data_IF_790954497041
#
_entry.id   IF_790954497041
#
_cell.length_a   1.000
_cell.length_b   1.000
_cell.length_c   1.000
_cell.angle_alpha   90.00
_cell.angle_beta   90.00
_cell.angle_gamma   90.00
#
_symmetry.space_group_name_H-M   'P 1'
#
loop_
_entity.id
_entity.type
_entity.pdbx_description
1 polymer ?
#
# COMPACT_ATOMS: atom_id res chain seq x y z
N UNK A 1 -14.31 -16.18 -33.02
CA UNK A 1 -14.77 -14.64 -32.22
C UNK A 1 -13.80 -14.45 -31.81
N UNK A 2 -12.85 -12.96 -31.45
CA UNK A 2 -12.33 -13.05 -30.31
C UNK A 2 -12.86 -12.93 -29.09
N UNK A 3 -12.98 -13.51 -28.06
CA UNK A 3 -13.95 -13.50 -26.58
C UNK A 3 -13.73 -12.33 -26.15
N UNK A 4 -14.36 -10.71 -25.80
CA UNK A 4 -13.85 -9.60 -25.25
C UNK A 4 -14.08 -9.87 -23.84
N UNK A 5 -13.08 -10.25 -23.16
CA UNK A 5 -13.20 -9.93 -21.80
C UNK A 5 -13.69 -8.92 -21.66
N UNK A 6 -14.70 -8.74 -20.29
CA UNK A 6 -15.41 -7.66 -19.35
C UNK A 6 -13.96 -6.60 -19.22
N UNK A 7 -13.94 -5.38 -19.52
CA UNK A 7 -12.69 -4.57 -18.78
C UNK A 7 -13.05 -3.91 -17.02
N UNK A 8 -14.32 -4.58 -16.68
CA UNK A 8 -14.37 -4.23 -15.36
C UNK A 8 -14.34 -5.33 -14.58
N UNK A 9 -13.71 -4.94 -13.58
CA UNK A 9 -13.45 -6.28 -12.88
C UNK A 9 -13.58 -5.99 -11.05
N UNK A 10 -15.09 -6.12 -10.90
CA UNK A 10 -15.35 -6.43 -9.57
C UNK A 10 -14.97 -7.35 -8.59
N UNK A 11 -14.12 -7.95 -9.07
CA UNK A 11 -13.74 -9.32 -8.01
C UNK A 11 -12.61 -8.77 -6.87
N UNK A 12 -12.65 -9.41 -5.84
CA UNK A 12 -11.80 -8.85 -4.78
C UNK A 12 -10.37 -9.49 -4.90
N UNK A 13 -9.55 -8.18 -4.59
CA UNK A 13 -7.97 -7.80 -5.10
C UNK A 13 -7.82 -7.23 -6.31
N UNK A 14 -8.26 -7.47 -6.81
CA UNK A 14 -8.40 -6.58 -8.59
C UNK A 14 -7.80 -4.97 -8.23
N UNK A 15 -7.03 -4.36 -8.99
CA UNK A 15 -6.82 -3.19 -9.21
C UNK A 15 -7.68 -2.60 -10.03
N UNK A 16 -8.46 -1.95 -10.25
CA UNK A 16 -9.15 -1.50 -12.13
C UNK A 16 -7.88 -0.25 -12.90
N UNK A 17 -8.46 -0.78 -13.69
CA UNK A 17 -7.27 0.67 -15.01
C UNK A 17 -7.17 1.66 -14.69
N UNK A 18 -8.17 2.22 -13.93
CA UNK A 18 -8.83 3.48 -14.31
C UNK A 18 -9.02 3.66 -12.44
N UNK A 19 -8.59 4.38 -10.97
CA UNK A 19 -8.97 4.67 -10.46
C UNK A 19 -9.62 6.30 -10.24
N UNK A 20 -10.82 6.19 -10.61
CA UNK A 20 -11.58 7.54 -10.92
C UNK A 20 -11.34 8.68 -9.45
N UNK A 21 -11.38 9.22 -9.75
CA UNK A 21 -11.08 10.37 -8.47
C UNK A 21 -9.70 10.88 -7.52
N UNK A 22 -8.78 9.63 -7.98
CA UNK A 22 -7.29 9.61 -7.60
C UNK A 22 -6.19 9.87 -8.26
N UNK A 23 -6.46 10.35 -9.21
CA UNK A 23 -5.29 10.80 -10.27
C UNK A 23 -4.59 12.24 -9.29
N UNK A 24 -4.78 12.76 -8.82
CA UNK A 24 -4.21 13.60 -8.32
C UNK A 24 -3.45 13.30 -6.84
N UNK A 25 -3.57 12.31 -6.26
CA UNK A 25 -2.85 11.55 -5.44
C UNK A 25 -2.02 10.59 -5.57
N UNK A 26 -2.31 9.99 -6.64
CA UNK A 26 -1.02 9.46 -7.79
C UNK A 26 -0.02 10.34 -8.13
N UNK A 27 -0.53 11.22 -8.73
CA UNK A 27 0.43 12.11 -9.25
C UNK A 27 1.30 12.68 -7.93
N UNK A 28 1.03 13.16 -7.04
CA UNK A 28 1.70 13.32 -6.09
C UNK A 28 2.92 12.55 -5.56
N UNK A 29 2.37 11.48 -5.35
CA UNK A 29 3.08 10.07 -4.81
C UNK A 29 4.04 9.58 -6.02
N UNK A 30 3.61 9.56 -7.36
CA UNK A 30 4.44 9.44 -8.25
C UNK A 30 5.87 10.62 -8.21
N UNK A 31 5.50 11.83 -7.81
CA UNK A 31 6.21 12.90 -7.96
C UNK A 31 7.33 12.26 -6.58
N UNK A 32 6.60 12.14 -5.40
CA UNK A 32 7.51 11.93 -4.11
C UNK A 32 8.43 10.60 -3.88
N UNK A 33 7.80 9.50 -4.85
CA UNK A 33 9.40 8.40 -5.68
C UNK A 33 10.47 8.89 -6.36
N UNK A 34 9.66 9.63 -7.41
CA UNK A 34 10.84 10.17 -8.37
C UNK A 34 12.03 10.89 -7.72
N UNK A 35 11.49 12.01 -6.04
CA UNK A 35 12.17 13.01 -5.57
C UNK A 35 13.17 12.56 -5.36
N UNK A 36 14.62 13.11 -5.17
CA UNK A 36 15.57 12.83 -4.38
C UNK A 36 15.52 13.71 -3.19
N UNK A 37 14.87 14.42 -3.23
CA UNK A 37 14.64 15.10 -1.61
C UNK A 37 13.27 14.06 -1.16
N UNK A 38 13.40 13.93 0.53
CA UNK A 38 12.06 13.56 0.79
C UNK A 38 10.94 14.63 1.09
N UNK A 39 9.62 13.95 0.32
CA UNK A 39 8.67 15.09 0.38
C UNK A 39 7.94 13.69 1.33
N UNK A 40 6.85 15.22 2.29
CA UNK A 40 5.83 14.79 2.98
C UNK A 40 4.51 13.38 2.61
N UNK A 41 4.44 13.00 1.07
CA UNK A 41 3.63 12.38 0.77
C UNK A 41 4.87 11.08 0.85
N UNK A 42 5.91 10.52 0.86
CA UNK A 42 6.37 9.72 1.91
C UNK A 42 5.91 8.72 3.09
N UNK A 43 5.38 9.72 3.48
CA UNK A 43 4.51 9.28 4.55
C UNK A 43 3.22 9.76 4.55
N UNK A 44 2.30 8.91 4.34
CA UNK A 44 0.78 9.20 4.06
C UNK A 44 -0.36 8.08 4.59
N UNK A 45 -1.35 8.55 4.80
CA UNK A 45 -2.12 7.94 5.85
C UNK A 45 -3.86 8.40 4.80
N UNK A 46 -4.21 6.97 4.13
CA UNK A 46 -5.86 6.97 3.97
C UNK A 46 -6.49 6.68 4.48
N UNK A 47 -8.06 7.75 5.14
CA UNK A 47 -8.62 7.28 5.75
C UNK A 47 -10.21 7.45 4.83
N UNK A 48 -11.02 6.03 5.27
CA UNK A 48 -11.93 6.46 4.39
C UNK A 48 -13.16 4.72 4.96
N UNK A 49 -14.50 4.88 4.74
CA UNK A 49 -15.67 4.33 4.87
C UNK A 49 -15.10 2.90 4.05
N UNK A 50 -15.86 1.59 4.21
CA UNK A 50 -15.09 0.33 3.42
C UNK A 50 -15.76 0.99 1.56
N UNK A 51 -15.32 0.23 1.17
CA UNK A 51 -15.69 -0.03 -0.40
C UNK A 51 -15.09 1.85 -1.30
N UNK A 52 -14.65 2.46 -0.41
CA UNK A 52 -14.17 3.61 -0.70
C UNK A 52 -12.50 3.52 -1.57
N UNK A 53 -12.60 2.11 -1.90
CA UNK A 53 -11.27 1.80 -2.62
C UNK A 53 -9.65 2.06 -2.42
N UNK A 54 -9.62 2.06 -0.85
CA UNK A 54 -8.20 2.27 -0.28
C UNK A 54 -7.40 1.22 -0.47
N UNK A 55 -7.63 -0.06 -0.53
CA UNK A 55 -6.87 -1.22 -0.87
C UNK A 55 -6.19 -1.18 -2.34
N UNK A 56 -6.85 -1.10 -3.52
CA UNK A 56 -6.78 -0.47 -4.73
C UNK A 56 -5.96 0.77 -4.93
N UNK A 57 -5.99 1.66 -4.36
CA UNK A 57 -5.07 2.60 -4.34
C UNK A 57 -3.51 2.42 -3.79
N UNK A 58 -4.02 1.78 -2.94
CA UNK A 58 -2.64 1.12 -1.64
C UNK A 58 -1.70 0.41 -3.41
N UNK A 59 -1.90 -0.52 -3.96
CA UNK A 59 -1.68 -1.37 -4.69
C UNK A 59 -1.23 -1.37 -5.68
N UNK A 60 -2.25 0.18 -6.39
CA UNK A 60 -1.44 0.88 -7.21
C UNK A 60 -0.66 1.53 -6.90
N UNK A 61 -0.40 2.16 -6.00
CA UNK A 61 0.68 3.31 -5.36
C UNK A 61 1.81 2.38 -5.09
N UNK A 62 2.01 1.06 -4.75
CA UNK A 62 3.30 0.43 -4.96
C UNK A 62 3.15 -0.58 -5.86
N UNK A 63 2.81 -0.66 -6.86
CA UNK A 63 3.19 -1.14 -8.14
C UNK A 63 3.55 -0.14 -8.69
N UNK A 64 3.37 1.64 -8.99
CA UNK A 64 4.00 2.36 -9.04
C UNK A 64 5.34 2.97 -8.30
N UNK A 65 5.33 2.74 -7.20
CA UNK A 65 6.60 2.85 -6.74
C UNK A 65 7.71 1.51 -7.06
N UNK A 66 6.91 0.61 -7.11
CA UNK A 66 8.08 -0.45 -8.23
C UNK A 66 8.71 -0.05 -9.75
N UNK A 67 7.79 0.59 -10.10
CA UNK A 67 7.75 1.04 -11.57
C UNK A 67 9.39 2.51 -11.24
N UNK A 68 9.30 3.13 -10.21
CA UNK A 68 10.15 3.69 -10.27
C UNK A 68 11.39 3.65 -9.10
N UNK A 69 11.65 2.06 -9.54
CA UNK A 69 12.65 2.03 -8.48
C UNK A 69 13.10 1.27 -7.38
N UNK A 70 11.65 1.36 -6.64
CA UNK A 70 11.75 1.23 -5.30
C UNK A 70 11.28 -0.30 -5.15
N UNK A 71 11.48 -0.56 -3.51
CA UNK A 71 11.00 -2.08 -3.50
C UNK A 71 9.74 -1.93 -2.62
N UNK A 72 8.85 -2.60 -2.82
CA UNK A 72 7.40 -2.38 -2.15
C UNK A 72 7.07 -3.30 -1.48
N UNK A 73 7.06 -3.20 -0.04
CA UNK A 73 6.44 -4.42 0.65
C UNK A 73 4.77 -3.99 1.09
N UNK A 74 3.93 -5.03 0.80
CA UNK A 74 2.12 -5.11 1.26
C UNK A 74 2.54 -6.13 2.37
N UNK A 75 1.51 -5.37 3.46
CA UNK A 75 0.73 -6.41 4.67
C UNK A 75 -0.66 -5.69 5.30
N UNK A 76 -1.01 -6.19 5.80
CA UNK A 76 -2.29 -6.04 6.73
C UNK A 76 -1.87 -5.96 8.45
N UNK A 77 -2.86 -4.91 8.99
CA UNK A 77 -2.08 -4.79 10.11
C UNK A 77 -2.94 -5.85 11.00
N UNK A 78 -2.30 -7.07 11.07
CA UNK A 78 -2.40 -8.07 11.94
C UNK A 78 -1.16 -9.00 12.76
N UNK A 79 -1.15 -9.78 14.08
CA UNK A 79 -0.25 -10.27 14.48
C UNK A 79 1.00 -11.09 13.55
N UNK A 80 2.36 -10.72 13.51
CA UNK A 80 3.37 -11.08 12.57
C UNK A 80 3.66 -10.32 11.70
N UNK A 81 3.14 -8.77 11.51
CA UNK A 81 3.17 -7.79 10.63
C UNK A 81 4.75 -7.86 10.00
N UNK A 82 5.29 -7.63 11.08
CA UNK A 82 6.50 -7.06 11.31
C UNK A 82 7.50 -7.94 10.50
N UNK A 83 7.35 -9.52 10.83
CA UNK A 83 7.94 -10.30 10.53
C UNK A 83 7.88 -10.44 9.19
N UNK A 84 6.69 -10.08 8.76
CA UNK A 84 6.15 -10.47 7.08
C UNK A 84 6.43 -9.41 6.12
N UNK A 85 7.15 -8.17 6.85
CA UNK A 85 7.67 -6.78 6.39
C UNK A 85 9.23 -7.11 6.02
N UNK A 86 10.23 -7.80 7.16
CA UNK A 86 11.23 -8.06 7.10
C UNK A 86 11.69 -9.17 6.56
N UNK A 87 10.60 -10.31 6.30
CA UNK A 87 10.76 -11.44 4.95
C UNK A 87 10.40 -11.05 3.48
N UNK A 88 9.46 -10.08 3.60
CA UNK A 88 9.18 -9.78 1.98
C UNK A 88 10.77 -8.12 1.81
N UNK A 89 11.08 -7.43 2.65
CA UNK A 89 12.00 -6.64 2.44
C UNK A 89 13.30 -7.58 2.04
N UNK A 90 13.84 -7.96 2.63
CA UNK A 90 15.09 -9.68 2.61
C UNK A 90 14.62 -10.29 1.65
N UNK A 91 13.73 -10.39 1.01
CA UNK A 91 13.48 -11.29 -0.67
C UNK A 91 13.45 -10.17 -1.40
N UNK A 92 13.26 -9.30 -1.13
CA UNK A 92 12.79 -7.99 -2.48
C UNK A 92 15.00 -7.74 -2.23
N UNK A 93 15.40 -7.57 -1.72
CA UNK A 93 16.76 -7.16 -1.52
C UNK A 93 17.43 -7.90 -2.42
N UNK A 94 17.60 -9.50 -1.67
CA UNK A 94 18.47 -10.58 -2.30
C UNK A 94 18.50 -10.63 -3.71
N UNK A 95 17.46 -10.59 -4.67
CA UNK A 95 17.46 -9.97 -6.11
C UNK A 95 18.57 -9.48 -6.77
N UNK A 96 18.28 -8.04 -5.65
CA UNK A 96 18.88 -6.97 -6.30
C UNK A 96 20.46 -7.06 -5.87
N UNK A 97 20.89 -7.64 -4.99
CA UNK A 97 22.46 -7.65 -3.90
C UNK A 97 23.10 -8.47 -4.83
N UNK A 98 22.81 -9.84 -5.12
CA UNK A 98 23.36 -10.70 -6.09
C UNK A 98 22.43 -12.11 -6.74
N UNK A 99 22.06 -11.35 -7.54
CA UNK A 99 20.93 -12.12 -8.71
C UNK A 99 21.51 -13.81 -8.91
N UNK A 100 22.85 -14.17 -8.64
CA UNK A 100 22.94 -15.42 -7.99
C UNK A 100 22.79 -16.26 -6.53
N UNK A 101 22.65 -15.46 -5.80
CA UNK A 101 22.60 -15.70 -4.28
C UNK A 101 21.34 -16.59 -4.43
N UNK A 102 21.38 -17.45 -4.16
CA UNK A 102 20.55 -18.88 -3.73
C UNK A 102 20.14 -18.74 -2.26
N UNK A 103 19.54 -17.71 -1.93
CA UNK A 103 19.04 -17.28 -0.69
C UNK A 103 18.02 -18.97 -0.18
N UNK A 104 19.17 -19.70 0.45
CA UNK A 104 18.75 -20.92 1.11
C UNK A 104 17.72 -20.57 2.22
N UNK A 105 16.49 -20.64 1.95
CA UNK A 105 15.26 -20.54 3.26
C UNK A 105 15.56 -21.76 4.31
N UNK A 106 16.64 -21.49 4.93
CA UNK A 106 17.15 -22.00 6.30
C UNK A 106 15.55 -21.34 7.30
N UNK A 107 14.41 -21.65 6.87
CA UNK A 107 13.35 -21.24 7.73
C UNK A 107 13.01 -22.76 8.46
N UNK A 108 13.83 -23.23 8.94
CA UNK A 108 13.52 -24.33 9.68
C UNK A 108 14.72 -25.26 10.59
N UNK A 109 15.65 -24.17 11.14
CA UNK A 109 16.55 -24.47 12.43
C UNK A 109 15.96 -26.23 12.60
N UNK A 110 16.18 -27.14 12.21
CA UNK A 110 16.16 -28.34 12.95
C UNK A 110 17.06 -28.61 14.27
N UNK A 111 16.66 -27.91 14.93
CA UNK A 111 17.88 -27.67 16.43
C UNK A 111 18.02 -29.03 16.89
N UNK A 112 19.25 -29.77 16.90
CA UNK A 112 19.05 -30.67 17.87
C UNK A 112 18.69 -30.83 19.41
N UNK A 113 17.73 -31.39 19.89
CA UNK A 113 17.23 -31.73 21.27
C UNK A 113 18.09 -31.00 22.09
N UNK A 114 18.00 -29.75 22.20
CA UNK A 114 18.60 -29.83 23.68
C UNK A 114 17.34 -28.44 24.34
N UNK A 115 16.27 -28.36 25.48
CA UNK A 115 15.40 -27.60 25.81
C UNK A 115 16.25 -25.85 25.92
N UNK A 116 15.89 -24.95 25.41
CA UNK A 116 16.16 -23.21 25.44
C UNK A 116 14.30 -23.06 25.18
N UNK A 117 13.67 -22.85 26.09
CA UNK A 117 12.77 -22.03 25.97
C UNK A 117 13.39 -20.61 25.32
N UNK A 118 13.16 -20.75 24.31
CA UNK A 118 13.40 -19.24 24.08
C UNK A 118 11.94 -18.10 24.10
N UNK A 119 12.07 -17.47 25.20
CA UNK A 119 11.34 -16.94 25.63
C UNK A 119 11.29 -15.60 24.14
N UNK A 120 9.99 -15.72 23.38
CA UNK A 120 9.86 -14.86 22.33
C UNK A 120 9.29 -13.61 22.87
N UNK A 121 10.25 -12.80 23.58
CA UNK A 121 10.06 -11.40 23.48
C UNK A 121 10.36 -10.82 22.21
N UNK A 122 9.93 -10.54 21.50
CA UNK A 122 9.88 -9.81 20.10
C UNK A 122 10.28 -8.22 20.44
N UNK A 123 11.94 -8.33 20.69
CA UNK A 123 12.23 -7.08 21.16
C UNK A 123 12.64 -6.33 19.84
N UNK A 124 11.37 -5.09 19.94
CA UNK A 124 11.47 -3.85 19.18
C UNK A 124 12.54 -3.66 18.37
N UNK A 125 13.25 -3.22 19.78
CA UNK A 125 14.92 -3.05 19.23
C UNK A 125 16.01 -4.04 18.39
N UNK A 126 15.73 -4.84 18.28
CA UNK A 126 15.94 -6.17 17.73
C UNK A 126 15.65 -6.14 15.88
N UNK A 127 14.37 -6.26 16.12
CA UNK A 127 13.24 -5.93 14.75
C UNK A 127 13.73 -4.45 14.30
N UNK A 128 13.89 -3.48 14.85
CA UNK A 128 14.16 -1.83 14.00
C UNK A 128 15.79 -2.34 13.57
N UNK A 129 16.64 -2.73 14.43
CA UNK A 129 18.45 -2.92 13.97
C UNK A 129 18.30 -3.76 12.59
N UNK A 130 17.52 -5.02 12.46
CA UNK A 130 17.58 -5.73 11.26
C UNK A 130 16.92 -5.18 10.15
N UNK A 131 15.86 -3.95 10.25
CA UNK A 131 14.94 -3.56 9.28
C UNK A 131 16.41 -2.42 8.76
N UNK A 132 17.02 -1.89 9.98
CA UNK A 132 17.63 -0.56 9.63
C UNK A 132 18.63 -1.04 8.67
N UNK A 133 19.60 -2.42 8.92
CA UNK A 133 20.56 -2.59 8.16
C UNK A 133 20.07 -3.29 6.15
N UNK A 134 19.09 -3.54 6.60
CA UNK A 134 18.05 -3.74 5.01
C UNK A 134 18.12 -2.83 4.52
N UNK A 135 17.64 -1.95 5.03
CA UNK A 135 17.36 -0.10 4.51
C UNK A 135 18.63 -0.36 4.12
N UNK A 136 19.39 -0.18 4.03
CA UNK A 136 20.71 0.46 4.36
C UNK A 136 21.42 -0.15 3.17
N UNK A 137 21.28 -1.58 2.63
CA UNK A 137 22.14 -2.28 2.18
C UNK A 137 20.59 -2.11 0.33
N UNK A 138 19.71 -1.68 0.33
CA UNK A 138 18.67 -0.85 -0.19
C UNK A 138 19.24 0.54 -0.87
N UNK A 139 19.23 1.12 0.02
CA UNK A 139 19.52 2.55 -0.28
C UNK A 139 21.06 2.97 -0.93
N UNK A 140 22.18 2.20 -0.68
CA UNK A 140 23.33 1.65 -1.25
C UNK A 140 23.12 1.10 -2.90
N UNK A 141 22.27 0.37 -2.71
CA UNK A 141 21.83 0.00 -4.49
C UNK A 141 20.79 1.24 -4.99
N UNK A 142 20.51 2.10 -4.69
CA UNK A 142 20.42 3.25 -5.42
C UNK A 142 18.56 2.90 -4.96
N UNK A 143 18.17 2.05 -4.33
CA UNK A 143 16.65 2.04 -3.95
C UNK A 143 16.49 2.11 -2.72
N UNK A 144 14.88 2.44 -3.34
CA UNK A 144 14.12 2.92 -1.50
C UNK A 144 13.42 1.86 -0.97
N UNK A 145 12.46 1.91 0.53
CA UNK A 145 11.73 0.92 0.80
C UNK A 145 10.51 1.58 1.22
N UNK A 146 9.89 0.91 0.35
CA UNK A 146 7.75 1.69 0.47
C UNK A 146 7.73 0.21 1.51
N UNK A 147 6.71 0.81 2.54
CA UNK A 147 6.27 -0.43 3.08
C UNK A 147 4.46 0.28 3.34
N UNK A 148 3.73 -0.64 3.13
CA UNK A 148 1.97 -0.39 2.61
C UNK A 148 1.61 -1.31 3.74
N UNK A 149 0.34 -0.68 4.38
CA UNK A 149 -0.11 -1.27 5.74
C UNK A 149 -1.61 -0.98 5.49
N UNK A 150 -2.24 -2.16 5.58
CA UNK A 150 -3.93 -1.87 5.05
C UNK A 150 -4.53 -2.17 6.46
N UNK A 151 -5.60 -1.61 6.29
CA UNK A 151 -6.82 -1.86 7.89
C UNK A 151 -5.71 -2.07 8.93
N UNK A 152 -5.52 -0.48 9.09
CA UNK A 152 -4.38 -0.30 10.15
C UNK A 152 -5.69 -0.49 11.78
N UNK A 153 -4.79 -1.41 12.83
CA UNK A 153 -5.10 -1.46 13.91
C UNK A 153 -4.53 -0.93 14.97
N UNK A 154 -5.12 0.25 15.67
CA UNK A 154 -4.33 1.41 16.52
C UNK A 154 -3.74 0.28 17.87
N UNK A 155 -4.80 -1.15 17.98
CA UNK A 155 -4.54 -2.17 19.08
C UNK A 155 -3.60 -2.96 19.31
N UNK A 156 -2.69 -3.27 17.99
CA UNK A 156 -1.59 -3.59 17.70
C UNK A 156 -0.75 -3.49 18.29
N UNK A 157 0.00 -3.68 18.73
CA UNK A 157 1.74 -3.52 19.20
C UNK A 157 2.21 -3.74 18.16
N UNK A 158 2.21 -4.27 17.11
CA UNK A 158 3.32 -4.04 15.90
C UNK A 158 3.24 -3.07 15.41
N UNK A 159 1.57 -2.50 14.94
CA UNK A 159 1.66 -1.21 14.32
C UNK A 159 2.20 -0.07 14.95
N UNK A 160 2.21 -0.24 16.29
CA UNK A 160 3.03 0.94 17.09
C UNK A 160 4.36 0.94 17.01
N UNK A 161 5.00 -0.08 17.08
CA UNK A 161 6.06 -0.56 16.97
C UNK A 161 6.62 -0.37 15.57
N UNK A 162 6.17 -0.33 14.62
CA UNK A 162 6.45 -0.05 12.78
C UNK A 162 6.64 1.69 13.01
N UNK A 163 5.70 1.80 13.27
CA UNK A 163 5.54 3.31 12.96
C UNK A 163 6.93 4.04 14.10
N UNK A 164 7.22 3.74 15.24
CA UNK A 164 7.90 4.38 15.71
C UNK A 164 9.36 3.85 15.73
N UNK A 165 9.99 2.73 14.79
CA UNK A 165 10.88 2.48 13.86
C UNK A 165 11.09 3.72 12.95
N UNK A 166 9.78 3.73 12.07
CA UNK A 166 9.87 4.17 10.73
C UNK A 166 10.68 5.56 10.94
N UNK A 167 10.02 6.08 12.22
CA UNK A 167 10.41 7.52 12.64
C UNK A 167 12.09 7.18 12.44
N UNK A 168 12.91 6.46 13.19
CA UNK A 168 13.84 6.47 13.43
C UNK A 168 14.35 6.48 12.04
N UNK A 169 13.99 5.80 11.38
CA UNK A 169 14.79 5.50 9.85
C UNK A 169 14.20 6.86 8.89
N UNK A 170 13.52 7.89 9.31
CA UNK A 170 13.54 8.62 8.59
C UNK A 170 14.19 9.71 9.23
N UNK A 171 14.76 9.78 10.43
CA UNK A 171 16.18 10.77 11.06
C UNK A 171 17.07 10.22 10.89
N UNK A 172 17.48 9.10 10.57
CA UNK A 172 18.44 8.54 10.21
C UNK A 172 18.36 8.57 8.25
N UNK A 173 18.08 9.58 7.57
CA UNK A 173 17.84 10.00 6.53
C UNK A 173 17.85 8.72 5.38
N UNK A 174 17.20 7.50 6.01
CA UNK A 174 16.72 6.40 5.58
C UNK A 174 15.77 6.72 4.35
N UNK A 175 15.81 6.23 2.65
CA UNK A 175 15.15 6.25 1.58
C UNK A 175 14.21 5.39 2.11
N UNK A 176 13.08 5.61 2.88
CA UNK A 176 11.96 4.92 3.40
C UNK A 176 10.44 5.42 2.93
N UNK A 177 9.82 5.02 2.61
CA UNK A 177 8.10 5.27 2.23
C UNK A 177 7.18 4.52 3.23
N UNK A 178 6.20 5.07 3.87
CA UNK A 178 4.73 4.18 4.60
C UNK A 178 3.85 4.70 4.14
N UNK A 179 3.06 3.52 3.61
CA UNK A 179 1.68 4.26 3.19
C UNK A 179 0.88 3.24 4.39
N UNK A 180 -0.45 4.20 4.69
CA UNK A 180 -1.14 3.50 5.48
C UNK A 180 -2.61 3.46 5.19
N UNK A 181 -3.40 2.56 5.34
CA UNK A 181 -5.12 2.58 5.01
C UNK A 181 -5.93 2.12 6.35
N UNK A 182 -6.73 2.73 6.49
CA UNK A 182 -7.47 1.91 7.51
C UNK A 182 -8.83 3.18 7.75
N UNK A 183 -10.01 2.59 8.76
CA UNK A 183 -11.35 3.47 8.97
C UNK A 183 -10.88 4.57 9.39
N UNK A 184 -11.49 6.02 9.73
CA UNK A 184 -11.36 6.72 10.41
C UNK A 184 -11.11 6.76 11.74
N UNK A 185 -12.22 5.81 12.17
CA UNK A 185 -11.53 6.10 13.66
C UNK A 185 -10.76 4.93 13.87
N UNK A 186 -10.19 4.15 13.48
CA UNK A 186 -9.04 3.35 13.74
C UNK A 186 -8.01 4.59 13.44
N UNK A 187 -7.59 4.84 12.21
CA UNK A 187 -6.79 5.85 11.77
C UNK A 187 -6.79 7.32 13.11
N UNK A 188 -7.69 7.70 13.61
CA UNK A 188 -8.17 9.24 14.35
C UNK A 188 -7.12 8.36 15.71
N UNK A 189 -8.04 7.19 16.09
CA UNK A 189 -6.95 6.57 17.50
C UNK A 189 -5.57 6.47 17.42
N UNK A 190 -5.00 5.94 16.21
CA UNK A 190 -3.51 6.08 15.57
C UNK A 190 -2.97 7.40 16.03
N UNK A 191 -3.16 8.16 15.37
CA UNK A 191 -2.75 9.45 15.18
C UNK A 191 -2.82 9.80 16.58
N UNK A 192 -3.75 9.72 17.77
CA UNK A 192 -3.65 10.48 19.13
C UNK A 192 -2.78 9.37 20.33
N UNK A 193 -2.83 8.40 19.59
CA UNK A 193 -1.88 7.01 20.34
C UNK A 193 -0.40 8.06 20.86
N UNK A 194 -0.13 8.40 21.85
CA UNK A 194 1.05 9.10 22.17
C UNK A 194 2.84 9.04 22.14
N UNK A 195 2.79 7.40 21.82
CA UNK A 195 4.25 7.15 21.04
C UNK A 195 4.50 7.42 19.30
N UNK A 196 3.32 7.85 18.70
CA UNK A 196 3.83 7.54 17.19
C UNK A 196 2.82 9.17 16.98
N UNK A 197 2.93 9.75 17.67
CA UNK A 197 1.91 11.25 17.27
C UNK A 197 2.70 11.41 16.76
N UNK A 198 4.00 11.86 16.16
CA UNK A 198 4.97 12.81 14.89
C UNK A 198 3.66 12.31 13.96
N UNK A 199 2.86 11.39 13.39
CA UNK A 199 2.44 10.44 12.27
C UNK A 199 1.41 11.80 12.11
N UNK A 200 0.82 12.88 13.07
CA UNK A 200 0.12 13.83 12.78
C UNK A 200 0.47 14.68 11.71
N UNK A 201 1.71 14.77 11.43
CA UNK A 201 2.37 14.97 10.01
C UNK A 201 2.63 14.55 9.32
N UNK A 202 2.06 13.55 8.99
CA UNK A 202 1.94 13.18 7.48
C UNK A 202 1.18 13.25 6.45
N UNK A 203 1.00 12.78 5.97
CA UNK A 203 0.04 13.63 4.44
C UNK A 203 -0.89 12.78 4.78
N UNK A 204 -2.23 13.44 5.21
CA UNK A 204 -3.49 12.80 5.11
C UNK A 204 -4.27 12.99 4.20
N UNK A 205 -4.99 11.63 3.79
CA UNK A 205 -5.77 11.89 2.60
C UNK A 205 -7.40 10.65 2.85
N UNK A 206 -8.42 11.79 2.94
CA UNK A 206 -9.64 11.39 3.49
C UNK A 206 -10.28 10.52 1.92
N UNK A 207 -10.52 9.42 1.64
CA UNK A 207 -11.32 9.09 0.31
C UNK A 207 -12.73 8.91 1.04
N UNK A 208 -13.61 9.76 0.48
CA UNK A 208 -14.88 10.01 -0.10
C UNK A 208 -15.42 9.16 -0.81
N UNK A 209 -16.92 9.77 -1.43
CA UNK A 209 -17.11 9.85 -2.66
C UNK A 209 -16.48 10.20 -3.82
N UNK A 210 -16.29 9.13 -5.11
CA UNK A 210 -15.85 10.05 -6.24
C UNK A 210 -17.01 11.29 -7.12
N UNK A 211 -16.66 12.45 -7.13
CA UNK A 211 -17.65 12.71 -7.77
C UNK A 211 -18.10 11.90 -9.04
N UNK A 212 -19.29 12.90 -9.78
CA UNK A 212 -19.96 12.18 -10.66
C UNK A 212 -19.04 12.33 -12.24
N UNK A 213 -18.63 13.19 -12.33
CA UNK A 213 -17.81 13.89 -13.34
C UNK A 213 -16.70 12.59 -13.82
N UNK A 214 -15.64 12.09 -12.39
CA UNK A 214 -14.78 11.65 -12.40
C UNK A 214 -15.34 9.99 -12.51
N UNK A 215 -16.42 9.33 -12.19
CA UNK A 215 -17.20 8.16 -12.60
C UNK A 215 -17.29 8.04 -13.84
N UNK A 216 -18.34 9.30 -14.52
CA UNK A 216 -18.04 9.18 -15.34
C UNK A 216 -17.13 9.31 -16.59
N UNK A 217 -16.06 10.16 -16.46
CA UNK A 217 -14.61 10.10 -16.94
C UNK A 217 -14.48 8.36 -17.26
N UNK A 218 -14.16 7.87 -16.17
CA UNK A 218 -13.59 6.43 -15.71
C UNK A 218 -14.69 5.47 -16.58
N UNK A 219 -15.49 5.34 -16.21
CA UNK A 219 -16.62 4.72 -17.10
C UNK A 219 -16.70 4.95 -18.99
N UNK A 220 -16.41 6.12 -19.13
CA UNK A 220 -16.62 6.27 -20.79
C UNK A 220 -14.89 5.44 -21.49
N UNK A 221 -13.91 5.98 -20.45
CA UNK A 221 -12.19 5.73 -20.99
C UNK A 221 -12.15 4.35 -20.39
N UNK A 222 -13.20 3.30 -19.93
CA UNK A 222 -12.76 2.01 -20.09
C UNK A 222 -13.66 1.24 -21.05
N UNK A 223 -14.84 1.73 -21.06
CA UNK A 223 -15.13 1.41 -22.48
C UNK A 223 -14.92 1.81 -23.55
N UNK A 224 -14.31 3.04 -23.98
CA UNK A 224 -13.18 3.57 -24.82
C UNK A 224 -12.24 2.12 -25.25
N UNK A 225 -11.25 2.54 -24.08
CA UNK A 225 -10.13 2.05 -24.08
C UNK A 225 -10.38 0.12 -24.70
N UNK A 226 -10.84 -0.40 -24.43
CA UNK A 226 -11.63 -1.58 -24.67
C UNK A 226 -12.74 -1.82 -26.03
N UNK A 227 -12.55 -0.97 -27.09
CA UNK A 227 -13.35 -1.08 -28.19
C UNK A 227 -14.58 -0.97 -27.88
N UNK A 228 -15.65 -0.88 -26.53
CA UNK A 228 -16.90 -0.94 -26.70
C UNK A 228 -17.63 0.75 -26.81
N UNK A 229 -18.96 0.23 -27.29
CA UNK A 229 -19.77 1.84 -27.09
C UNK A 229 -20.93 1.83 -26.41
N UNK A 230 -21.15 2.80 -25.59
CA UNK A 230 -22.08 3.39 -24.61
C UNK A 230 -22.95 4.50 -25.14
N UNK A 231 -23.95 4.75 -25.17
CA UNK A 231 -24.94 5.89 -25.12
C UNK A 231 -25.07 6.51 -24.12
N UNK A 232 -25.05 7.91 -24.28
CA UNK A 232 -24.87 9.33 -23.16
C UNK A 232 -25.92 8.74 -21.76
N UNK A 233 -27.12 7.96 -22.38
CA UNK A 233 -28.26 7.97 -21.17
C UNK A 233 -28.15 6.52 -20.63
N UNK A 234 -27.44 5.61 -21.66
CA UNK A 234 -26.80 4.78 -20.81
C UNK A 234 -25.98 4.95 -19.55
N UNK A 235 -24.78 6.19 -19.99
CA UNK A 235 -24.10 6.22 -18.90
C UNK A 235 -24.39 7.19 -17.68
N UNK A 236 -25.54 8.21 -18.05
CA UNK A 236 -26.10 8.70 -17.07
C UNK A 236 -26.81 7.78 -16.29
N UNK A 237 -27.50 6.76 -16.30
CA UNK A 237 -28.41 6.26 -15.47
C UNK A 237 -26.75 5.12 -15.02
N UNK A 238 -25.82 4.81 -15.21
CA UNK A 238 -24.95 4.37 -15.16
C UNK A 238 -24.10 5.15 -13.37
N UNK A 239 -23.75 6.26 -13.79
CA UNK A 239 -23.02 7.29 -12.85
C UNK A 239 -24.10 7.36 -11.70
N UNK A 240 -25.55 7.79 -11.76
CA UNK A 240 -26.99 7.83 -10.82
C UNK A 240 -26.77 6.84 -9.73
N UNK A 241 -26.59 5.29 -10.63
CA UNK A 241 -26.43 3.67 -9.92
C UNK A 241 -25.10 3.84 -8.95
N UNK A 242 -24.55 4.16 -9.60
CA UNK A 242 -22.73 3.69 -8.83
C UNK A 242 -22.35 5.17 -7.71
N UNK A 243 -23.37 6.16 -7.40
CA UNK A 243 -23.45 7.01 -6.58
C UNK A 243 -21.93 7.39 -6.12
N UNK A 244 -20.83 7.50 -6.89
CA UNK A 244 -19.66 8.28 -6.18
C UNK A 244 -18.97 6.63 -5.48
N UNK A 245 -19.86 5.31 -5.61
CA UNK A 245 -18.82 4.51 -4.97
C UNK A 245 -17.68 3.85 -6.08
N UNK A 246 -16.38 3.47 -5.89
CA UNK A 246 -15.67 3.22 -6.40
C UNK A 246 -15.77 1.70 -6.72
N UNK A 247 -16.40 0.60 -5.94
CA UNK A 247 -17.07 -1.01 -6.24
C UNK A 247 -17.76 -0.85 -6.82
N UNK A 248 -19.21 0.47 -6.68
CA UNK A 248 -20.64 0.13 -7.51
C UNK A 248 -20.08 0.54 -9.20
N UNK A 249 -18.52 1.15 -9.27
CA UNK A 249 -18.06 1.31 -10.65
C UNK A 249 -17.70 0.32 -11.34
N UNK A 250 -17.20 -0.57 -10.49
CA UNK A 250 -17.09 -1.87 -11.48
C UNK A 250 -17.64 -2.96 -11.28
N UNK A 251 -18.98 -2.96 -10.68
CA UNK A 251 -19.96 -3.57 -10.38
C UNK A 251 -21.23 -3.65 -11.40
N UNK A 252 -20.95 -1.90 -11.65
CA UNK A 252 -22.46 -1.30 -13.07
C UNK A 252 -21.78 -1.70 -13.79
N UNK A 253 -20.61 -1.47 -14.21
CA UNK A 253 -19.41 -1.83 -15.18
C UNK A 253 -19.81 -2.72 -15.85
N UNK A 254 -19.47 -3.91 -14.74
CA UNK A 254 -19.67 -5.46 -15.29
C UNK A 254 -20.88 -5.72 -15.83
N UNK A 255 -22.07 -5.29 -15.19
CA UNK A 255 -22.79 -5.75 -15.22
C UNK A 255 -23.68 -5.05 -16.94
N UNK A 256 -23.22 -4.02 -17.20
CA UNK A 256 -24.19 -2.98 -18.18
C UNK A 256 -23.26 -4.21 -19.74
#
# INVERSE_FOLDING_TARGET
MKYLENPFTPSFGEVPAHLAGRQQIIRDLDRAFLSQRRRPELTSIFSGARGTGKTALMSSLATRAESHGWIAVKTTALPGMLEEIEFGAKRAAAHLIDPSSHFEVTGLGIAPLGSIEVNRVHDASTWRYRMSDIIDQLNEAGTGLLVTVDEVDPTLDEMIQLAASYQHFVTDGKRVALLMAGLPNNVSTLLNHKTVSFLRRAQQYHLGRIADYDVREALIRTIQENDRLADAEGIDRAVRSISGFPFLLQLVGYRA
#
